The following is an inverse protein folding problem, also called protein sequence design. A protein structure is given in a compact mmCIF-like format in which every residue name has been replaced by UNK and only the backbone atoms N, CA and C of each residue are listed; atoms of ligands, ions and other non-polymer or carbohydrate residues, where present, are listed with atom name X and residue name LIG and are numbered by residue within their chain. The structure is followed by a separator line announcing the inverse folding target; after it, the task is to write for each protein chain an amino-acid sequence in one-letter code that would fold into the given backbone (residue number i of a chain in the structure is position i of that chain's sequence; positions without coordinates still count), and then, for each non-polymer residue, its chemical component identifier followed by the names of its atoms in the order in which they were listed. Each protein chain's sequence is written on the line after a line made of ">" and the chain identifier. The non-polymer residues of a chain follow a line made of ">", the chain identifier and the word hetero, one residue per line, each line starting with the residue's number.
data_IF_668279323188
#
_entry.id   IF_668279323188
#
_cell.length_a   1.000
_cell.length_b   1.000
_cell.length_c   1.000
_cell.angle_alpha   90.00
_cell.angle_beta   90.00
_cell.angle_gamma   90.00
#
_symmetry.space_group_name_H-M   'P 1'
#
loop_
_entity.id
_entity.type
_entity.pdbx_description
1 polymer ?
#
# COMPACT_ATOMS: atom_id res chain seq x y z
N UNK A 1 -33.24 18.95 -37.72
CA UNK A 1 -32.08 17.26 -38.12
C UNK A 1 -31.02 17.26 -37.20
N UNK A 2 -30.70 16.49 -36.64
CA UNK A 2 -30.11 15.90 -35.60
C UNK A 2 -28.84 15.20 -36.18
N UNK A 3 -27.72 15.41 -35.81
CA UNK A 3 -26.27 14.47 -35.73
C UNK A 3 -25.77 14.87 -34.55
N UNK A 4 -25.76 14.95 -32.79
CA UNK A 4 -25.45 13.97 -32.72
C UNK A 4 -23.80 14.45 -31.61
N UNK A 5 -24.03 14.73 -30.72
CA UNK A 5 -23.25 14.43 -28.94
C UNK A 5 -22.59 13.26 -29.44
N UNK A 6 -21.33 13.29 -29.01
CA UNK A 6 -20.74 11.62 -29.08
C UNK A 6 -19.28 12.09 -28.81
N UNK A 7 -18.79 12.24 -28.13
CA UNK A 7 -17.66 12.57 -27.88
C UNK A 7 -17.35 13.05 -25.96
N UNK A 8 -18.58 13.22 -25.11
CA UNK A 8 -18.22 13.83 -23.61
C UNK A 8 -18.92 12.51 -23.13
N UNK A 9 -18.45 11.12 -22.96
CA UNK A 9 -18.91 10.00 -22.00
C UNK A 9 -17.39 8.80 -21.75
N UNK A 10 -15.99 9.33 -22.42
CA UNK A 10 -15.27 8.35 -21.98
C UNK A 10 -13.79 8.70 -21.19
N UNK A 11 -13.99 10.15 -21.04
CA UNK A 11 -12.51 10.41 -20.10
C UNK A 11 -13.10 10.86 -18.59
N UNK A 12 -14.21 10.77 -18.52
CA UNK A 12 -14.61 10.81 -17.06
C UNK A 12 -14.18 9.74 -15.73
N UNK A 13 -14.71 8.57 -16.76
CA UNK A 13 -14.49 7.20 -15.67
C UNK A 13 -12.82 6.54 -15.75
N UNK A 14 -12.24 7.64 -15.99
CA UNK A 14 -10.71 7.17 -16.20
C UNK A 14 -10.00 7.98 -14.64
N UNK A 15 -10.77 9.66 -14.64
CA UNK A 15 -10.26 10.18 -13.44
C UNK A 15 -11.16 9.95 -12.06
N UNK A 16 -11.93 9.27 -12.14
CA UNK A 16 -12.81 8.97 -10.95
C UNK A 16 -12.07 7.69 -10.44
N UNK A 17 -11.26 6.84 -11.01
CA UNK A 17 -10.60 5.96 -10.69
C UNK A 17 -9.19 6.10 -10.00
N UNK A 18 -9.15 7.16 -10.33
CA UNK A 18 -7.42 7.53 -9.65
C UNK A 18 -7.61 8.84 -8.50
N UNK A 19 -8.75 9.05 -8.23
CA UNK A 19 -8.74 9.76 -6.97
C UNK A 19 -8.90 8.77 -5.93
N UNK A 20 -9.86 7.65 -6.22
CA UNK A 20 -9.91 6.48 -5.15
C UNK A 20 -8.78 6.06 -4.90
N UNK A 21 -7.79 5.84 -5.46
CA UNK A 21 -6.16 5.03 -5.60
C UNK A 21 -4.93 5.30 -4.89
N UNK A 22 -5.23 6.90 -5.01
CA UNK A 22 -4.00 7.83 -4.82
C UNK A 22 -3.07 7.30 -3.40
N UNK A 23 -4.18 6.68 -1.93
CA UNK A 23 -3.33 6.72 -1.06
C UNK A 23 -2.75 4.62 -0.98
N UNK A 24 -3.31 4.22 -2.50
CA UNK A 24 -2.48 3.20 -2.57
C UNK A 24 -1.21 2.88 -3.33
N UNK A 25 -0.82 4.35 -3.55
CA UNK A 25 0.46 4.12 -4.49
C UNK A 25 1.73 3.88 -3.36
N UNK A 26 3.00 2.95 -3.44
CA UNK A 26 3.97 3.72 -2.32
C UNK A 26 4.02 4.36 -2.59
N UNK A 27 4.44 4.81 -0.86
CA UNK A 27 4.82 6.26 -0.40
C UNK A 27 6.25 6.20 -0.26
N UNK A 28 7.30 6.78 -1.93
CA UNK A 28 8.36 7.01 -1.82
C UNK A 28 8.45 8.36 -1.01
N UNK A 29 9.36 7.67 0.09
CA UNK A 29 10.11 8.97 0.94
C UNK A 29 10.89 9.73 -0.12
N UNK A 30 10.13 11.05 -0.78
CA UNK A 30 10.78 12.26 -1.72
C UNK A 30 10.94 13.64 -0.92
N UNK A 31 11.86 13.75 -0.59
CA UNK A 31 12.17 14.79 -0.11
C UNK A 31 12.38 16.07 -1.92
N UNK A 32 12.06 15.33 -3.01
CA UNK A 32 12.24 16.23 -4.11
C UNK A 32 11.01 17.39 -4.08
N UNK A 33 11.34 18.18 -4.45
CA UNK A 33 10.24 19.52 -5.03
C UNK A 33 9.34 18.94 -6.36
N UNK A 34 7.68 19.55 -6.34
CA UNK A 34 7.09 19.20 -7.46
C UNK A 34 7.44 20.35 -8.01
N UNK A 35 7.96 20.39 -9.52
CA UNK A 35 8.14 21.74 -10.20
C UNK A 35 7.32 21.98 -11.09
N UNK A 36 5.83 20.69 -11.06
CA UNK A 36 5.06 20.74 -11.77
C UNK A 36 4.10 22.43 -11.50
N UNK A 37 4.33 23.31 -10.84
CA UNK A 37 3.35 24.20 -10.33
C UNK A 37 4.10 25.34 -9.51
N UNK A 38 5.74 25.52 -10.25
CA UNK A 38 6.14 27.24 -9.69
C UNK A 38 6.58 27.43 -8.36
N UNK A 39 5.99 26.58 -7.49
CA UNK A 39 6.40 26.48 -6.29
C UNK A 39 7.71 25.29 -5.33
N UNK A 40 7.66 25.90 -4.73
CA UNK A 40 9.12 24.59 -3.93
C UNK A 40 8.22 23.84 -2.53
N UNK A 41 6.89 23.21 -3.56
CA UNK A 41 6.54 22.35 -2.88
C UNK A 41 6.68 20.56 -2.61
N UNK A 42 6.61 20.08 -1.52
CA UNK A 42 6.77 18.73 -1.87
C UNK A 42 5.33 18.26 -2.48
N UNK A 43 5.68 17.22 -3.37
CA UNK A 43 4.71 16.09 -3.83
C UNK A 43 3.46 16.03 -2.72
N UNK A 44 1.94 16.71 -3.44
CA UNK A 44 1.05 16.37 -2.06
C UNK A 44 1.02 15.10 -1.89
N UNK A 45 1.43 13.82 -2.58
CA UNK A 45 1.55 12.44 -2.05
C UNK A 45 2.47 12.17 -0.88
N UNK A 46 3.49 13.01 -0.56
CA UNK A 46 4.82 12.61 0.19
C UNK A 46 4.05 12.65 1.84
N UNK A 47 4.86 11.96 2.24
CA UNK A 47 4.38 11.70 4.12
C UNK A 47 5.06 13.60 5.22
N UNK A 48 5.44 14.37 4.28
CA UNK A 48 5.65 15.75 4.57
C UNK A 48 4.59 16.69 4.29
N UNK A 49 3.91 16.18 3.05
CA UNK A 49 3.05 17.01 2.72
C UNK A 49 1.47 16.63 2.72
N UNK A 50 1.19 15.14 3.18
CA UNK A 50 0.31 14.32 3.38
C UNK A 50 -0.82 14.61 5.00
N UNK A 51 0.63 15.40 5.95
CA UNK A 51 0.74 15.75 7.20
C UNK A 51 0.04 14.06 8.19
N UNK A 52 0.11 13.29 7.63
CA UNK A 52 0.41 11.66 8.04
C UNK A 52 1.49 11.62 8.76
N UNK A 53 2.49 12.02 8.78
CA UNK A 53 3.70 12.01 9.30
C UNK A 53 3.49 13.15 11.17
N UNK A 54 2.88 13.84 10.69
CA UNK A 54 2.60 15.21 11.50
C UNK A 54 1.97 14.58 12.47
N UNK A 55 0.76 13.66 11.78
CA UNK A 55 -0.25 12.41 12.61
C UNK A 55 0.64 11.42 13.49
N UNK A 56 1.01 10.52 13.36
CA UNK A 56 1.75 9.88 13.72
C UNK A 56 2.87 10.18 14.85
N UNK A 57 3.65 11.62 14.97
CA UNK A 57 4.44 12.20 15.54
C UNK A 57 3.13 13.08 16.95
N UNK A 58 2.43 12.71 16.60
CA UNK A 58 1.31 14.17 17.85
C UNK A 58 0.62 12.03 18.53
N UNK A 59 0.50 11.05 18.14
CA UNK A 59 -0.22 9.82 18.50
C UNK A 59 -1.86 10.13 17.84
N UNK A 60 -1.91 11.06 16.83
CA UNK A 60 -2.88 10.99 16.43
C UNK A 60 -2.82 9.49 14.79
N UNK A 61 -4.26 9.41 14.16
CA UNK A 61 -4.96 8.81 13.18
C UNK A 61 -3.92 9.02 12.11
N UNK A 62 -3.19 8.36 11.47
CA UNK A 62 -2.37 8.84 10.44
C UNK A 62 -3.15 9.11 8.83
N UNK A 63 -4.60 8.02 8.92
CA UNK A 63 -5.08 8.14 7.64
C UNK A 63 -6.94 8.22 8.13
N UNK A 64 -7.11 9.02 8.51
CA UNK A 64 -8.42 9.45 9.53
C UNK A 64 -10.00 9.31 8.07
N UNK A 65 -9.99 9.08 7.14
CA UNK A 65 -10.85 8.94 6.50
C UNK A 65 -10.74 7.85 5.32
N UNK A 66 -9.77 7.10 5.97
CA UNK A 66 -9.43 5.32 5.39
C UNK A 66 -10.19 4.61 6.48
N UNK A 67 -10.76 3.02 5.68
CA UNK A 67 -10.72 2.25 6.47
C UNK A 67 -12.10 2.56 7.62
N UNK A 68 -12.73 3.67 6.73
CA UNK A 68 -13.93 3.82 7.89
C UNK A 68 -15.24 3.13 8.25
N UNK A 69 -15.18 1.75 6.60
CA UNK A 69 -16.23 0.74 6.77
C UNK A 69 -15.94 -0.23 7.37
N UNK A 70 -17.30 -1.25 7.12
CA UNK A 70 -17.28 -2.12 8.50
C UNK A 70 -16.49 -3.34 8.00
N UNK A 71 -15.99 -3.10 6.48
CA UNK A 71 -15.68 -3.92 5.75
C UNK A 71 -14.37 -3.51 4.67
N UNK A 72 -13.50 -4.27 4.36
CA UNK A 72 -12.00 -3.76 3.74
C UNK A 72 -11.83 -4.71 2.82
N UNK A 73 -11.51 -4.24 1.51
CA UNK A 73 -11.07 -5.53 0.88
C UNK A 73 -8.99 -5.67 1.01
N UNK A 74 -8.86 -6.45 1.11
CA UNK A 74 -7.24 -7.15 1.35
C UNK A 74 -6.96 -8.51 0.67
N UNK A 75 -5.76 -8.10 -0.67
CA UNK A 75 -5.85 -9.61 -1.29
C UNK A 75 -6.67 -10.04 -2.19
N UNK A 76 -7.90 -8.93 -2.09
CA UNK A 76 -8.91 -9.68 -3.19
C UNK A 76 -10.12 -10.65 -2.40
N UNK A 77 -10.25 -10.47 -1.05
CA UNK A 77 -10.76 -10.92 0.07
C UNK A 77 -11.40 -9.90 0.67
N UNK A 78 -12.68 -10.36 0.66
CA UNK A 78 -13.46 -8.95 1.66
C UNK A 78 -12.56 -9.54 3.33
N UNK A 79 -13.06 -8.68 4.41
CA UNK A 79 -12.68 -8.49 5.54
C UNK A 79 -13.58 -7.71 6.48
N UNK A 80 -13.64 -8.49 7.81
CA UNK A 80 -14.26 -7.08 9.00
C UNK A 80 -12.95 -6.37 9.22
N UNK A 81 -13.33 -4.77 8.95
CA UNK A 81 -11.80 -4.12 9.12
C UNK A 81 -11.74 -4.00 10.87
N UNK A 82 -12.35 -4.22 11.65
CA UNK A 82 -12.30 -4.13 13.08
C UNK A 82 -11.75 -5.27 13.52
N UNK A 83 -11.94 -6.46 13.24
CA UNK A 83 -11.45 -7.92 13.77
C UNK A 83 -10.77 -8.59 12.68
N UNK A 84 -10.46 -8.33 11.56
CA UNK A 84 -9.72 -9.27 10.26
C UNK A 84 -8.19 -9.13 11.42
N UNK A 85 -7.29 -8.38 11.81
CA UNK A 85 -6.39 -8.68 12.22
C UNK A 85 -5.72 -9.46 13.59
N UNK A 86 -6.69 -9.54 14.45
CA UNK A 86 -7.16 -10.36 15.04
C UNK A 86 -7.66 -11.84 15.26
N UNK A 87 -8.64 -11.86 14.29
CA UNK A 87 -9.10 -13.00 13.81
C UNK A 87 -7.85 -13.69 12.72
N UNK A 88 -7.39 -13.37 11.72
CA UNK A 88 -6.70 -13.69 10.96
C UNK A 88 -5.31 -13.35 10.60
N UNK A 89 -4.58 -12.45 11.70
CA UNK A 89 -3.34 -12.19 11.20
C UNK A 89 -2.20 -13.28 10.36
N UNK A 90 -2.35 -14.50 10.78
CA UNK A 90 -1.64 -15.19 9.98
C UNK A 90 -2.06 -15.37 8.51
N UNK A 91 -3.15 -15.85 8.57
CA UNK A 91 -3.58 -15.60 7.08
C UNK A 91 -3.43 -14.55 6.63
N UNK A 92 -3.42 -13.39 6.53
CA UNK A 92 -3.44 -11.91 6.26
C UNK A 92 -1.73 -11.41 6.14
N UNK A 93 -0.82 -12.39 7.10
CA UNK A 93 0.46 -11.66 6.81
C UNK A 93 0.83 -12.74 5.69
N UNK A 94 0.51 -14.33 5.53
CA UNK A 94 0.78 -15.18 4.92
C UNK A 94 -0.01 -15.12 2.94
N UNK A 95 -0.29 -14.34 2.90
CA UNK A 95 -1.38 -13.13 1.82
C UNK A 95 -0.59 -12.76 1.47
N UNK A 96 0.31 -11.75 2.27
CA UNK A 96 1.48 -10.45 2.19
C UNK A 96 2.82 -11.00 1.46
N UNK A 97 2.99 -12.38 2.07
CA UNK A 97 4.45 -13.45 1.86
C UNK A 97 3.76 -13.77 0.42
N UNK A 98 2.70 -14.14 -0.03
CA UNK A 98 2.81 -14.60 -1.53
C UNK A 98 2.83 -13.76 -2.32
N UNK A 99 1.86 -12.30 -1.97
CA UNK A 99 2.56 -11.13 -2.67
C UNK A 99 3.64 -10.88 -3.27
N UNK A 100 4.52 -10.94 -1.93
CA UNK A 100 6.10 -10.90 -2.20
C UNK A 100 6.83 -11.85 -3.18
N UNK A 101 6.68 -13.43 -2.83
CA UNK A 101 6.75 -14.23 -3.88
C UNK A 101 6.36 -14.26 -5.13
N UNK A 102 5.37 -13.57 -5.55
CA UNK A 102 4.59 -13.33 -6.50
C UNK A 102 5.74 -12.18 -7.15
N UNK A 103 5.85 -11.01 -6.61
CA UNK A 103 6.78 -10.17 -7.50
C UNK A 103 8.37 -10.95 -7.51
N UNK A 104 8.89 -11.58 -6.65
CA UNK A 104 9.95 -12.06 -7.02
C UNK A 104 10.15 -12.92 -8.16
N UNK A 105 8.76 -13.89 -8.48
CA UNK A 105 8.96 -14.63 -9.32
C UNK A 105 8.45 -14.03 -10.98
N UNK A 106 8.01 -12.63 -10.92
CA UNK A 106 8.02 -11.95 -12.14
C UNK A 106 9.86 -11.29 -12.45
N UNK A 107 10.86 -11.35 -11.80
CA UNK A 107 12.17 -11.19 -12.13
C UNK A 107 12.52 -11.99 -13.25
N UNK A 108 12.36 -13.24 -13.16
CA UNK A 108 12.44 -14.17 -14.41
C UNK A 108 12.62 -14.32 -15.44
N UNK A 109 10.77 -13.27 -15.30
CA UNK A 109 9.92 -13.06 -16.34
C UNK A 109 10.17 -12.52 -16.96
N UNK A 110 10.71 -11.43 -17.08
CA UNK A 110 11.26 -9.78 -17.41
C UNK A 110 11.81 -10.02 -18.61
N UNK A 111 12.78 -10.94 -19.38
CA UNK A 111 13.46 -10.87 -20.37
C UNK A 111 12.76 -11.15 -21.58
N UNK A 112 11.11 -11.02 -21.59
CA UNK A 112 10.16 -10.66 -22.91
C UNK A 112 9.70 -9.41 -23.08
N UNK A 113 10.39 -8.61 -23.34
CA UNK A 113 9.99 -7.40 -24.30
C UNK A 113 8.66 -7.19 -24.09
N UNK A 114 7.80 -7.65 -25.07
CA UNK A 114 6.85 -7.93 -25.71
C UNK A 114 5.79 -7.72 -24.55
N UNK A 115 5.84 -8.21 -22.99
CA UNK A 115 5.14 -8.39 -22.11
C UNK A 115 5.21 -7.14 -20.82
N UNK A 116 6.59 -6.81 -20.97
CA UNK A 116 7.46 -5.71 -20.16
C UNK A 116 6.53 -4.81 -19.79
N UNK A 117 5.26 -4.11 -20.56
CA UNK A 117 4.50 -3.34 -19.60
C UNK A 117 3.75 -4.12 -19.05
N UNK A 118 3.07 -5.60 -19.43
CA UNK A 118 2.27 -6.40 -18.32
C UNK A 118 2.65 -6.48 -17.17
N UNK A 119 3.73 -7.01 -17.34
CA UNK A 119 4.84 -7.25 -15.97
C UNK A 119 4.66 -5.91 -15.09
N UNK A 120 5.09 -4.79 -15.45
CA UNK A 120 5.37 -4.16 -14.45
C UNK A 120 4.01 -3.33 -13.89
N UNK A 121 2.78 -3.78 -14.91
CA UNK A 121 1.04 -3.18 -14.39
C UNK A 121 1.17 -4.38 -13.20
N UNK A 122 1.10 -5.21 -13.46
CA UNK A 122 0.87 -6.71 -12.16
C UNK A 122 1.95 -6.64 -10.85
N UNK A 123 3.29 -6.03 -11.03
CA UNK A 123 4.42 -5.43 -9.84
C UNK A 123 3.64 -4.35 -9.45
N UNK A 124 3.12 -3.80 -9.65
CA UNK A 124 2.63 -2.05 -9.31
C UNK A 124 1.62 -2.64 -8.38
N UNK A 125 0.71 -3.52 -9.14
CA UNK A 125 -0.24 -4.07 -8.56
C UNK A 125 -0.28 -4.66 -6.97
N UNK A 126 0.34 -5.53 -7.05
CA UNK A 126 1.51 -6.37 -6.42
C UNK A 126 1.73 -5.34 -5.27
N UNK A 127 2.64 -3.96 -5.53
CA UNK A 127 3.30 -3.49 -4.30
C UNK A 127 2.01 -2.28 -3.38
N UNK A 128 0.81 -2.36 -4.53
CA UNK A 128 -0.38 -1.33 -4.03
C UNK A 128 -0.69 -2.11 -3.08
N UNK A 129 -1.26 -3.98 -3.27
CA UNK A 129 -1.92 -4.40 -2.58
C UNK A 129 -0.86 -4.86 -0.90
N UNK A 130 0.25 -4.71 -0.95
CA UNK A 130 1.19 -4.48 -0.08
C UNK A 130 1.60 -3.45 1.20
N UNK A 131 1.38 -2.32 0.12
CA UNK A 131 1.40 -0.89 0.96
C UNK A 131 -0.04 -0.67 1.77
N UNK A 132 -1.52 -0.92 0.91
CA UNK A 132 -2.57 -0.64 1.44
C UNK A 132 -2.90 -1.77 2.80
N UNK A 133 -1.70 -3.18 2.89
CA UNK A 133 -2.30 -3.83 3.98
C UNK A 133 -1.72 -3.23 4.82
N UNK A 134 -0.08 -2.70 4.66
CA UNK A 134 0.64 -2.21 5.87
C UNK A 134 0.02 -0.51 6.16
N UNK A 135 -0.78 -0.02 5.37
CA UNK A 135 -1.49 1.03 6.36
C UNK A 135 -2.64 0.73 6.82
N UNK A 136 -3.52 -0.77 6.47
CA UNK A 136 -3.87 -0.65 7.60
C UNK A 136 -3.86 -1.67 8.56
N UNK A 137 -2.76 -2.80 9.15
CA UNK A 137 -2.07 -2.73 10.08
C UNK A 137 -2.02 -1.32 10.66
N UNK A 138 -1.17 0.09 10.47
CA UNK A 138 -0.74 0.70 10.97
C UNK A 138 -2.34 1.97 11.55
N UNK A 139 -3.38 2.54 10.92
CA UNK A 139 -4.68 2.28 11.31
C UNK A 139 -4.85 1.55 12.49
N UNK A 140 -4.81 0.27 12.03
CA UNK A 140 -5.83 -0.72 13.36
C UNK A 140 -4.71 -0.80 14.61
N UNK A 141 -3.65 -0.19 14.51
CA UNK A 141 -2.92 -0.12 15.81
C UNK A 141 -3.35 0.75 16.22
N UNK A 142 -3.75 2.49 16.12
CA UNK A 142 -3.58 3.38 16.45
C UNK A 142 -5.28 3.45 16.81
N UNK A 143 -6.09 2.75 16.29
CA UNK A 143 -7.91 2.71 16.36
C UNK A 143 -7.66 1.95 17.50
N UNK A 144 -7.56 0.76 17.91
CA UNK A 144 -7.98 -0.35 18.26
C UNK A 144 -7.25 -1.49 19.31
N UNK A 145 -5.61 -1.03 18.99
CA UNK A 145 -5.17 -1.31 19.96
C UNK A 145 -4.25 -0.36 20.97
N UNK A 146 -3.99 0.84 20.92
CA UNK A 146 -3.83 2.00 21.56
C UNK A 146 -5.24 2.84 22.19
N UNK A 147 -6.44 2.34 22.13
CA UNK A 147 -7.68 2.48 22.73
C UNK A 147 -7.97 1.82 24.00
N UNK A 148 -7.06 0.86 23.91
CA UNK A 148 -7.77 0.08 25.19
C UNK A 148 -6.72 0.45 26.69
N UNK A 149 -7.16 2.13 26.91
CA UNK A 149 -7.24 2.22 27.87
C UNK A 149 -7.89 1.96 29.56
N UNK A 150 -7.72 0.23 30.07
CA UNK A 150 -7.94 0.11 31.51
C UNK A 150 -8.88 0.39 32.18
N UNK A 151 -9.92 1.26 32.03
CA UNK A 151 -11.29 1.62 32.66
C UNK A 151 -12.17 1.03 31.98
N UNK A 152 -12.49 -0.19 31.45
CA UNK A 152 -13.68 -0.59 30.72
C UNK A 152 -14.41 -1.83 31.64
N UNK A 153 -14.84 -1.80 32.48
CA UNK A 153 -15.36 -2.79 33.51
C UNK A 153 -16.80 -3.06 32.73
N UNK A 154 -16.32 -3.79 30.95
CA UNK A 154 -17.34 -4.03 30.50
C UNK A 154 -17.56 -5.81 30.41
N UNK A 155 -18.41 -6.47 29.53
CA UNK A 155 -18.25 -7.59 29.63
C UNK A 155 -17.05 -8.29 28.90
N UNK A 156 -16.55 -9.13 29.33
CA UNK A 156 -15.25 -9.91 28.60
C UNK A 156 -15.13 -10.07 27.12
N UNK A 157 -14.48 -9.15 26.10
CA UNK A 157 -14.68 -9.22 24.98
C UNK A 157 -14.63 -11.08 24.40
N UNK A 158 -15.16 -11.31 24.07
CA UNK A 158 -14.27 -12.34 22.82
C UNK A 158 -13.30 -12.50 22.37
N UNK A 159 -13.09 -11.99 22.24
CA UNK A 159 -11.25 -11.72 21.38
C UNK A 159 -10.18 -10.95 22.75
N UNK A 160 -10.43 -10.83 23.26
CA UNK A 160 -9.85 -10.25 24.40
C UNK A 160 -8.28 -10.91 25.12
N UNK A 161 -8.07 -12.15 24.69
CA UNK A 161 -6.88 -13.00 24.40
C UNK A 161 -6.24 -12.82 23.10
N UNK A 162 -6.88 -12.96 22.42
CA UNK A 162 -6.07 -12.42 21.00
C UNK A 162 -5.63 -11.73 21.25
N UNK A 163 -6.54 -10.36 21.49
CA UNK A 163 -6.19 -8.69 21.78
C UNK A 163 -4.80 -8.57 22.10
N UNK A 164 -4.84 -9.46 23.46
CA UNK A 164 -3.65 -9.57 24.06
C UNK A 164 -2.11 -9.74 23.82
N UNK A 165 -2.37 -11.05 23.03
CA UNK A 165 -1.43 -11.51 22.22
C UNK A 165 -0.72 -10.72 20.55
N UNK A 166 -1.80 -9.99 20.28
CA UNK A 166 -1.63 -9.70 19.11
C UNK A 166 -0.71 -8.44 18.81
N UNK A 167 -0.14 -7.84 20.02
CA UNK A 167 1.13 -6.94 20.02
C UNK A 167 2.29 -8.03 19.29
N UNK A 168 2.87 -8.55 20.22
CA UNK A 168 3.97 -9.34 20.13
C UNK A 168 3.81 -10.06 18.89
N UNK A 169 2.86 -11.05 18.54
CA UNK A 169 2.53 -11.77 17.49
C UNK A 169 2.68 -10.80 15.93
N UNK A 170 2.68 -9.33 16.11
CA UNK A 170 2.63 -8.48 15.02
C UNK A 170 3.86 -7.98 14.95
N UNK A 171 4.69 -7.96 16.05
CA UNK A 171 6.04 -7.88 15.60
C UNK A 171 6.76 -9.10 15.25
N UNK A 172 6.91 -10.07 15.93
CA UNK A 172 7.25 -11.10 14.98
C UNK A 172 6.64 -11.68 13.18
N UNK A 173 5.59 -11.31 13.15
CA UNK A 173 5.28 -11.31 11.57
C UNK A 173 5.68 -10.03 11.24
N UNK A 174 5.85 -8.74 11.51
CA UNK A 174 6.56 -7.46 10.38
C UNK A 174 7.80 -7.49 10.72
N UNK A 175 8.68 -8.32 11.67
CA UNK A 175 9.90 -8.63 11.45
C UNK A 175 10.33 -9.79 10.45
N UNK A 176 9.40 -10.42 10.68
CA UNK A 176 9.79 -11.57 9.14
C UNK A 176 9.44 -10.60 7.45
N UNK A 177 7.98 -10.25 7.91
CA UNK A 177 8.25 -9.22 6.41
C UNK A 177 9.38 -8.48 6.10
N UNK A 178 10.05 -7.62 6.75
CA UNK A 178 11.12 -7.11 7.02
C UNK A 178 12.25 -7.94 6.36
N UNK A 179 12.72 -8.86 7.31
CA UNK A 179 13.89 -9.81 6.51
C UNK A 179 13.28 -10.36 5.03
N UNK A 180 12.24 -10.86 4.81
CA UNK A 180 12.00 -10.70 3.63
C UNK A 180 12.11 -10.19 2.27
N UNK A 181 11.63 -8.62 2.81
CA UNK A 181 11.73 -7.03 2.17
C UNK A 181 13.69 -7.06 2.14
N UNK A 182 14.27 -7.34 3.01
CA UNK A 182 15.79 -7.24 2.87
C UNK A 182 16.21 -8.47 1.61
N UNK A 183 15.59 -9.47 1.41
CA UNK A 183 16.39 -10.66 0.84
C UNK A 183 15.85 -9.89 -0.51
N UNK A 184 15.15 -9.34 -0.98
CA UNK A 184 14.51 -9.29 -1.98
C UNK A 184 15.01 -8.28 -2.71
N UNK A 185 15.67 -6.91 -1.82
CA UNK A 185 16.59 -5.75 -2.23
C UNK A 185 18.41 -6.57 -2.67
N UNK A 186 18.32 -7.42 -1.92
CA UNK A 186 19.74 -8.14 -2.00
C UNK A 186 19.87 -8.64 -3.52
N UNK A 187 18.32 -9.45 -4.18
CA UNK A 187 18.33 -9.47 -4.90
C UNK A 187 19.23 -8.88 -6.43
N UNK A 188 19.90 -9.44 -7.19
CA UNK A 188 20.68 -8.64 -8.55
C UNK A 188 19.79 -7.63 -9.61
N UNK A 189 19.88 -6.49 -9.46
CA UNK A 189 19.49 -5.67 -10.03
C UNK A 189 19.86 -6.01 -11.46
N UNK A 190 19.28 -6.95 -12.05
CA UNK A 190 19.15 -7.45 -13.13
C UNK A 190 18.16 -6.31 -14.05
N UNK A 191 19.05 -5.21 -14.40
CA UNK A 191 18.57 -4.45 -15.51
C UNK A 191 19.18 -4.78 -16.55
N UNK A 192 18.53 -6.23 -17.48
CA UNK A 192 19.00 -6.00 -18.56
C UNK A 192 18.71 -4.51 -19.52
N UNK A 193 18.94 -3.89 -19.42
CA UNK A 193 18.77 -2.91 -20.62
C UNK A 193 17.69 -1.24 -20.71
N UNK A 194 17.76 -0.97 -19.53
CA UNK A 194 16.98 0.95 -19.64
C UNK A 194 18.16 1.80 -19.36
N UNK A 195 19.37 1.39 -19.52
CA UNK A 195 20.37 2.47 -19.54
C UNK A 195 21.38 2.78 -20.81
N UNK A 196 21.14 1.77 -22.11
CA UNK A 196 22.31 2.08 -22.97
C UNK A 196 21.54 2.36 -24.25
N UNK A 197 20.60 2.34 -24.65
CA UNK A 197 19.73 2.80 -26.10
C UNK A 197 19.53 4.25 -25.66
N UNK A 198 19.93 5.13 -25.07
CA UNK A 198 19.59 6.60 -25.24
C UNK A 198 21.28 7.05 -25.59
N UNK A 199 22.37 6.74 -25.23
CA UNK A 199 23.65 7.45 -26.02
C UNK A 199 24.38 7.27 -26.91
N UNK A 200 23.43 5.89 -28.01
CA UNK A 200 23.72 6.17 -29.51
C UNK A 200 23.23 6.95 -30.38
N UNK A 201 21.83 8.18 -30.56
CA UNK A 201 21.98 8.53 -31.28
C UNK A 201 21.80 10.29 -30.88
N UNK A 202 23.13 10.50 -31.15
CA UNK A 202 23.44 12.15 -31.08
C UNK A 202 24.93 11.86 -31.59
N UNK A 203 25.08 12.55 -32.66
CA UNK A 203 26.32 13.11 -33.78
C UNK A 203 27.60 12.29 -33.76
#
# INVERSE_FOLDING_TARGET
>A
MDIASAASTYLTDSLELELGTEWCKPPCFSCAFDNRGGGKHFSGESYLSSGALKRLILNLDPLPTNFEEDTVELFGIQWVTETALVNSSRVLFNLFRQQLYNLETLLPASCDFGKISTLHCKADNIRRQCVTFLHYVKVFIVRFLTVQNTENHGPVHPYEVLEAQLPSLLVDELHGLLLYIGHLSELPNINPGAFISQNQIQL
#
